data_IF_651812396617
#
_entry.id   IF_651812396617
#
_cell.length_a   1.000
_cell.length_b   1.000
_cell.length_c   1.000
_cell.angle_alpha   90.00
_cell.angle_beta   90.00
_cell.angle_gamma   90.00
#
_symmetry.space_group_name_H-M   'P 1'
#
loop_
_entity.id
_entity.type
_entity.pdbx_description
1 polymer ?
#
# COMPACT_ATOMS: atom_id res chain seq x y z
N UNK A 1 -25.71 -40.79 -10.48
CA UNK A 1 -25.06 -40.31 -8.89
C UNK A 1 -23.76 -40.20 -8.64
N UNK A 2 -22.83 -39.04 -8.97
CA UNK A 2 -21.32 -39.16 -8.41
C UNK A 2 -21.18 -37.93 -8.01
N UNK A 3 -20.75 -38.06 -7.19
CA UNK A 3 -20.84 -36.65 -5.79
C UNK A 3 -19.63 -35.68 -6.21
N UNK A 4 -20.58 -34.49 -6.16
CA UNK A 4 -19.64 -32.84 -6.47
C UNK A 4 -18.80 -33.57 -5.06
N UNK A 5 -17.55 -33.52 -5.02
CA UNK A 5 -16.57 -32.81 -4.11
C UNK A 5 -16.02 -32.18 -4.25
N UNK A 6 -16.30 -30.64 -3.71
CA UNK A 6 -15.09 -29.55 -3.55
C UNK A 6 -13.72 -29.23 -4.16
N UNK A 7 -14.24 -28.81 -5.36
CA UNK A 7 -12.48 -28.08 -5.43
C UNK A 7 -12.66 -26.89 -4.77
N UNK A 8 -11.86 -26.54 -3.81
CA UNK A 8 -11.59 -25.39 -3.07
C UNK A 8 -10.15 -24.97 -4.26
N UNK A 9 -10.30 -24.17 -5.00
CA UNK A 9 -9.24 -23.56 -5.34
C UNK A 9 -8.54 -22.54 -4.72
N UNK A 10 -7.23 -23.34 -4.20
CA UNK A 10 -6.25 -22.66 -3.03
C UNK A 10 -6.00 -21.36 -3.76
N UNK A 11 -6.50 -19.96 -3.20
CA UNK A 11 -6.07 -18.94 -3.82
C UNK A 11 -4.18 -18.90 -3.98
N UNK A 12 -3.55 -19.16 -4.79
CA UNK A 12 -1.86 -18.95 -4.80
C UNK A 12 -1.67 -17.46 -4.25
N UNK A 13 -1.66 -17.48 -3.63
CA UNK A 13 -0.74 -16.16 -2.72
C UNK A 13 0.69 -15.79 -3.61
N UNK A 14 0.79 -15.06 -4.40
CA UNK A 14 1.89 -14.54 -4.74
C UNK A 14 3.37 -14.49 -4.12
N UNK A 15 4.04 -15.58 -4.33
CA UNK A 15 5.70 -15.64 -3.21
C UNK A 15 5.69 -14.70 -2.05
N UNK A 16 5.28 -15.72 -1.51
CA UNK A 16 6.31 -15.05 0.28
C UNK A 16 7.60 -15.33 0.09
N UNK A 17 8.06 -14.09 -0.82
CA UNK A 17 9.65 -13.87 -0.24
C UNK A 17 9.86 -13.64 1.09
N UNK A 18 11.08 -14.07 1.47
CA UNK A 18 11.41 -13.50 2.72
C UNK A 18 11.32 -12.24 2.94
N UNK A 19 10.45 -11.01 3.86
CA UNK A 19 10.95 -9.99 3.88
C UNK A 19 12.32 -9.89 4.68
N UNK A 20 13.43 -9.60 3.60
CA UNK A 20 14.72 -8.87 4.26
C UNK A 20 14.19 -7.69 5.03
N UNK A 21 13.82 -7.52 6.55
CA UNK A 21 13.77 -6.50 7.79
C UNK A 21 14.45 -5.65 7.27
N UNK A 22 14.09 -4.55 5.82
CA UNK A 22 14.71 -3.83 5.50
C UNK A 22 13.99 -2.04 6.36
N UNK A 23 14.55 -1.83 6.06
CA UNK A 23 14.28 -0.42 6.72
C UNK A 23 12.90 0.28 7.41
N UNK A 24 11.62 -0.50 6.91
CA UNK A 24 10.55 -0.38 7.45
C UNK A 24 10.67 -1.16 8.53
N UNK A 25 9.52 -0.59 9.88
CA UNK A 25 9.12 -1.24 10.74
C UNK A 25 8.31 -2.27 10.96
N UNK A 26 8.27 -3.31 11.81
CA UNK A 26 7.35 -4.43 11.80
C UNK A 26 6.32 -3.69 12.00
N UNK A 27 5.01 -3.79 11.55
CA UNK A 27 3.87 -3.22 11.43
C UNK A 27 2.63 -4.12 11.95
N UNK A 28 1.49 -4.12 12.77
CA UNK A 28 0.29 -5.02 12.86
C UNK A 28 -0.30 -4.80 11.25
N UNK A 29 -1.13 -5.96 10.80
CA UNK A 29 -1.71 -6.11 9.46
C UNK A 29 -2.77 -5.19 9.65
N UNK A 30 -3.46 -5.26 11.07
CA UNK A 30 -4.28 -3.87 10.80
C UNK A 30 -3.99 -2.50 10.83
N UNK A 31 -2.75 -2.26 11.16
CA UNK A 31 -1.99 -1.19 10.53
C UNK A 31 -1.49 -1.00 9.06
N UNK A 32 -1.23 -2.00 8.54
CA UNK A 32 -1.04 -2.01 6.88
C UNK A 32 -2.34 -1.71 6.35
N UNK A 33 -3.03 -2.46 6.77
CA UNK A 33 -4.72 -1.88 5.64
C UNK A 33 -5.22 -0.37 6.31
N UNK A 34 -4.76 -0.08 7.20
CA UNK A 34 -5.32 1.69 7.53
C UNK A 34 -3.84 2.44 6.37
N UNK A 35 -2.89 2.20 6.83
CA UNK A 35 -1.94 2.78 6.05
C UNK A 35 -2.12 2.86 4.24
N UNK A 36 -2.41 1.60 3.58
CA UNK A 36 -2.84 1.16 2.62
C UNK A 36 -4.06 2.57 2.11
N UNK A 37 -4.94 2.49 2.74
CA UNK A 37 -6.04 2.96 2.71
C UNK A 37 -6.00 4.84 2.69
N UNK A 38 -5.18 4.96 3.33
CA UNK A 38 -5.10 6.42 3.96
C UNK A 38 -3.99 6.33 2.34
N UNK A 39 -2.81 5.86 1.93
CA UNK A 39 -1.70 6.14 0.89
C UNK A 39 -2.80 6.14 -0.26
N UNK A 40 -3.74 5.36 -0.53
CA UNK A 40 -4.47 5.03 -1.79
C UNK A 40 -5.51 6.60 -1.79
N UNK A 41 -6.14 6.59 -0.57
CA UNK A 41 -6.69 8.02 -0.55
C UNK A 41 -6.41 9.31 -1.27
N UNK A 42 -4.81 9.55 -0.30
CA UNK A 42 -4.20 10.62 -0.66
C UNK A 42 -3.58 10.61 -2.50
N UNK A 43 -3.70 9.52 -2.44
CA UNK A 43 -3.03 9.45 -4.28
C UNK A 43 -4.86 9.95 -5.40
N UNK A 44 -5.54 9.21 -4.60
CA UNK A 44 -6.87 9.67 -5.58
C UNK A 44 -7.12 11.09 -5.61
N UNK A 45 -6.62 11.87 -4.38
CA UNK A 45 -6.86 12.87 -3.93
C UNK A 45 -6.29 14.42 -5.15
N UNK A 46 -5.14 13.75 -5.25
CA UNK A 46 -4.29 14.52 -5.88
C UNK A 46 -4.52 14.22 -7.48
N UNK A 47 -5.07 13.09 -7.98
CA UNK A 47 -5.71 12.80 -9.36
C UNK A 47 -6.87 13.70 -9.66
N UNK A 48 -7.86 13.65 -8.69
CA UNK A 48 -8.56 15.10 -8.39
C UNK A 48 -8.16 16.28 -8.68
N UNK A 49 -7.56 16.93 -7.67
CA UNK A 49 -6.80 18.08 -8.08
C UNK A 49 -6.52 18.36 -8.96
N UNK A 50 -6.06 17.17 -9.59
CA UNK A 50 -5.08 17.72 -10.85
C UNK A 50 -6.38 17.81 -12.49
N UNK A 51 -7.52 17.40 -12.46
CA UNK A 51 -8.48 17.23 -13.14
C UNK A 51 -9.50 18.48 -13.04
N UNK A 52 -9.26 19.24 -11.51
CA UNK A 52 -9.67 20.70 -11.47
C UNK A 52 -9.01 21.34 -11.79
N UNK A 53 -7.34 21.05 -11.91
CA UNK A 53 -6.52 22.42 -12.24
C UNK A 53 -5.11 21.22 -12.87
N UNK A 54 -4.84 21.73 -13.86
CA UNK A 54 -3.80 20.75 -15.26
C UNK A 54 -2.43 21.44 -14.45
N UNK A 55 -2.22 22.31 -13.78
CA UNK A 55 -1.04 22.60 -13.33
C UNK A 55 -0.74 22.35 -12.10
N UNK A 56 -1.59 21.37 -11.15
CA UNK A 56 -1.03 20.77 -10.26
C UNK A 56 0.03 19.96 -10.85
N UNK A 57 1.13 20.34 -9.80
CA UNK A 57 2.69 19.59 -10.05
C UNK A 57 2.11 18.39 -9.00
N UNK A 58 1.50 17.25 -10.13
CA UNK A 58 1.53 15.60 -9.69
C UNK A 58 2.58 15.13 -9.18
N UNK A 59 4.14 15.45 -9.64
CA UNK A 59 4.88 14.50 -9.40
C UNK A 59 5.24 14.86 -7.74
N UNK A 60 5.48 16.39 -7.74
CA UNK A 60 5.65 17.19 -6.70
C UNK A 60 4.94 16.20 -5.14
N UNK A 61 3.86 16.68 -5.72
CA UNK A 61 2.76 16.44 -4.60
C UNK A 61 2.47 14.73 -4.12
N UNK A 62 2.73 13.64 -5.06
CA UNK A 62 3.29 12.12 -4.80
C UNK A 62 4.61 11.74 -4.11
N UNK A 63 5.76 12.72 -4.88
CA UNK A 63 6.67 12.68 -4.38
C UNK A 63 6.85 12.58 -2.38
N UNK A 64 6.04 13.74 -1.96
CA UNK A 64 6.09 14.26 -0.51
C UNK A 64 4.98 13.10 0.04
N UNK A 65 3.83 12.86 -0.70
CA UNK A 65 3.34 11.54 0.26
C UNK A 65 3.76 10.88 0.46
N UNK A 66 4.71 9.63 -0.61
CA UNK A 66 5.21 8.87 -0.26
C UNK A 66 6.45 9.09 0.68
N UNK A 67 7.51 9.79 0.35
CA UNK A 67 8.04 10.44 1.27
C UNK A 67 8.08 10.12 2.67
N UNK A 68 6.55 11.30 3.08
CA UNK A 68 5.94 11.08 5.06
C UNK A 68 5.74 9.71 5.00
N UNK A 69 4.99 9.05 3.86
CA UNK A 69 4.89 7.71 4.81
C UNK A 69 5.72 6.70 4.81
N UNK A 70 6.74 7.07 3.72
CA UNK A 70 7.55 5.85 4.23
C UNK A 70 9.05 6.34 5.44
N UNK A 71 8.66 7.88 5.87
CA UNK A 71 9.71 8.34 6.43
C UNK A 71 8.74 8.03 8.09
N UNK A 72 7.42 7.72 7.85
CA UNK A 72 6.49 7.43 8.93
C UNK A 72 6.58 5.86 9.50
N UNK A 73 6.72 5.14 8.43
CA UNK A 73 7.10 3.66 8.55
C UNK A 73 8.42 3.16 9.20
N UNK A 74 9.71 4.03 9.01
CA UNK A 74 10.35 3.67 9.46
C UNK A 74 11.16 3.33 10.74
N UNK A 75 11.87 2.35 11.32
CA UNK A 75 11.76 2.43 12.67
C UNK A 75 12.85 3.74 13.42
N UNK A 76 12.54 4.12 14.35
CA UNK A 76 13.27 5.26 14.90
C UNK A 76 14.99 4.40 14.96
N UNK A 77 15.61 5.61 14.16
CA UNK A 77 17.11 5.24 14.10
C UNK A 77 17.52 5.33 15.41
N UNK A 78 17.81 4.35 16.13
CA UNK A 78 18.16 3.77 17.71
C UNK A 78 19.85 4.50 17.74
#
# INVERSE_FOLDING_TARGET
MESLHQAAGEGRCVGQRPFDAGDIAPMAEAQIQIEVRLLTAAMDGIGLQWLLDPSTDVAAAVTVCVDRAVGAWRAPSG
#
